data_IF_513627543778
#
_entry.id   IF_513627543778
#
_cell.length_a   1.000
_cell.length_b   1.000
_cell.length_c   1.000
_cell.angle_alpha   90.00
_cell.angle_beta   90.00
_cell.angle_gamma   90.00
#
_symmetry.space_group_name_H-M   'P 1'
#
loop_
_entity.id
_entity.type
_entity.pdbx_description
1 polymer ?
#
# COMPACT_ATOMS: atom_id res chain seq x y z
N UNK A 1 -25.96 42.90 -3.69
CA UNK A 1 -24.49 42.66 -4.46
C UNK A 1 -25.24 43.45 -6.40
N UNK A 2 -25.72 44.79 -6.15
CA UNK A 2 -25.84 45.55 -7.31
C UNK A 2 -24.61 46.37 -7.59
N UNK A 3 -24.67 46.64 -8.70
CA UNK A 3 -23.66 47.39 -9.31
C UNK A 3 -24.22 49.09 -8.87
N UNK A 4 -23.13 49.71 -8.36
CA UNK A 4 -23.39 51.31 -7.89
C UNK A 4 -23.58 51.06 -6.33
N UNK A 5 -23.57 49.58 -5.42
CA UNK A 5 -23.99 49.50 -4.35
C UNK A 5 -22.50 49.89 -3.43
N UNK A 6 -22.35 50.80 -2.35
CA UNK A 6 -21.18 51.12 -1.28
C UNK A 6 -21.11 51.22 -0.79
N UNK A 7 -19.82 50.17 -0.07
CA UNK A 7 -19.78 50.15 1.67
C UNK A 7 -18.82 50.43 2.29
N UNK A 8 -18.55 51.19 3.54
CA UNK A 8 -17.72 51.82 4.27
C UNK A 8 -16.46 51.03 4.71
N UNK A 9 -16.73 49.97 4.60
CA UNK A 9 -15.86 49.50 5.09
C UNK A 9 -15.01 48.45 4.37
N UNK A 10 -14.21 47.35 4.19
CA UNK A 10 -13.69 45.89 3.80
C UNK A 10 -14.72 45.03 4.41
N UNK A 11 -14.63 44.78 5.66
CA UNK A 11 -15.56 43.98 6.51
C UNK A 11 -17.25 44.09 6.23
N UNK A 12 -17.70 45.43 6.00
CA UNK A 12 -19.00 45.29 5.29
C UNK A 12 -19.10 44.77 4.06
N UNK A 13 -18.20 44.36 3.28
CA UNK A 13 -18.08 44.27 1.69
C UNK A 13 -18.21 42.57 2.16
N UNK A 14 -17.36 42.01 3.34
CA UNK A 14 -17.50 40.50 2.93
C UNK A 14 -18.52 40.53 3.51
N UNK A 15 -19.07 40.94 4.30
CA UNK A 15 -20.68 40.72 4.85
C UNK A 15 -21.05 40.46 3.79
N UNK A 16 -21.92 41.97 3.08
CA UNK A 16 -22.56 41.57 2.19
C UNK A 16 -22.22 40.43 0.87
N UNK A 17 -20.84 40.09 0.64
CA UNK A 17 -20.58 39.30 -0.13
C UNK A 17 -21.42 37.69 0.78
N UNK A 18 -21.06 37.97 1.63
CA UNK A 18 -21.63 36.55 2.24
C UNK A 18 -23.26 36.77 2.74
N UNK A 19 -23.75 37.34 2.78
CA UNK A 19 -24.77 37.71 2.76
C UNK A 19 -25.82 37.21 1.44
N UNK A 20 -24.99 37.76 0.37
CA UNK A 20 -25.31 37.29 -0.73
C UNK A 20 -24.83 35.47 -1.37
N UNK A 21 -23.97 35.24 -0.61
CA UNK A 21 -23.79 33.98 -1.31
C UNK A 21 -24.51 32.70 -0.42
N UNK A 22 -24.87 33.07 0.62
CA UNK A 22 -25.99 32.50 1.70
C UNK A 22 -27.22 32.72 0.39
N UNK A 23 -27.84 33.83 0.30
CA UNK A 23 -29.04 34.27 -0.21
C UNK A 23 -28.90 33.61 -1.52
N UNK A 24 -28.20 33.25 -2.08
CA UNK A 24 -28.13 32.73 -3.56
C UNK A 24 -27.67 31.21 -3.74
N UNK A 25 -27.29 30.95 -2.52
CA UNK A 25 -26.69 29.51 -3.05
C UNK A 25 -25.74 29.43 -3.76
N UNK A 26 -24.40 30.25 -3.69
CA UNK A 26 -23.50 30.34 -4.53
C UNK A 26 -22.14 30.73 -3.96
N UNK A 27 -20.94 29.79 -3.33
CA UNK A 27 -19.65 30.34 -2.94
C UNK A 27 -18.72 31.06 -3.50
N UNK A 28 -18.70 32.45 -3.28
CA UNK A 28 -17.48 33.32 -3.82
C UNK A 28 -16.53 33.34 -2.89
N UNK A 29 -15.09 33.61 -3.88
CA UNK A 29 -13.91 33.67 -3.39
C UNK A 29 -13.33 34.57 -4.02
N UNK A 30 -12.26 35.34 -3.20
CA UNK A 30 -11.68 36.59 -3.24
C UNK A 30 -10.51 35.73 -4.74
N UNK A 31 -10.86 36.11 -5.87
CA UNK A 31 -9.74 35.81 -6.88
C UNK A 31 -8.34 36.76 -7.00
N UNK A 32 -8.37 37.71 -7.13
CA UNK A 32 -7.70 38.74 -7.15
C UNK A 32 -7.90 39.79 -6.10
N UNK A 33 -6.55 40.58 -5.50
CA UNK A 33 -6.98 41.73 -4.45
C UNK A 33 -5.75 42.75 -4.58
N UNK A 34 -6.12 44.22 -4.57
CA UNK A 34 -4.87 45.03 -5.11
C UNK A 34 -5.09 45.88 -3.63
N UNK A 35 -4.02 45.75 -2.29
CA UNK A 35 -4.38 46.80 -1.54
C UNK A 35 -3.85 48.35 -1.97
N UNK A 36 -4.16 49.29 -1.58
CA UNK A 36 -4.07 50.43 -1.30
C UNK A 36 -2.41 51.32 -1.27
N UNK A 37 -2.17 50.64 -0.85
CA UNK A 37 -0.60 50.73 -0.72
C UNK A 37 0.43 50.14 -2.04
N UNK A 38 -0.08 49.53 -2.64
CA UNK A 38 -0.05 49.16 -3.77
C UNK A 38 -0.09 49.33 -5.25
N UNK A 39 -1.72 50.04 -4.89
CA UNK A 39 -2.12 51.10 -5.79
C UNK A 39 -1.47 52.30 -5.82
N UNK A 40 -1.03 52.78 -4.60
CA UNK A 40 -0.16 54.61 -4.79
C UNK A 40 1.30 53.95 -5.40
N UNK A 41 1.58 52.79 -4.63
CA UNK A 41 2.89 52.67 -5.55
C UNK A 41 3.17 52.37 -6.93
N UNK A 42 1.98 52.34 -7.93
CA UNK A 42 1.95 52.77 -9.11
C UNK A 42 1.57 53.72 -9.47
N UNK A 43 1.56 54.77 -8.92
CA UNK A 43 1.54 56.12 -9.42
C UNK A 43 -0.14 56.55 -9.34
N UNK A 44 -1.30 56.20 -8.57
CA UNK A 44 -2.08 56.45 -8.10
C UNK A 44 -2.35 57.32 -6.75
N UNK A 45 -2.42 58.98 -7.78
CA UNK A 45 -2.48 60.34 -6.24
C UNK A 45 -3.34 60.24 -6.22
N UNK A 46 -5.17 59.98 -6.53
CA UNK A 46 -6.21 60.15 -5.68
C UNK A 46 -6.15 59.93 -4.51
N UNK A 47 -7.33 60.99 -3.63
CA UNK A 47 -7.68 60.28 -2.21
C UNK A 47 -8.21 59.21 -1.91
N UNK A 48 -7.67 58.63 -0.86
CA UNK A 48 -8.61 57.22 -0.52
C UNK A 48 -8.34 57.43 1.19
N UNK A 49 -9.76 56.79 1.32
CA UNK A 49 -9.87 57.04 2.69
C UNK A 49 -8.95 56.06 3.69
N UNK A 50 -8.27 56.35 4.73
CA UNK A 50 -7.75 55.28 5.50
C UNK A 50 -7.99 54.11 6.07
N UNK A 51 -9.37 54.42 6.24
CA UNK A 51 -9.70 52.81 6.69
C UNK A 51 -9.79 51.69 5.60
N UNK A 52 -10.01 52.62 4.08
CA UNK A 52 -9.91 51.44 3.35
C UNK A 52 -8.72 51.02 2.59
N UNK A 53 -8.24 49.48 3.02
CA UNK A 53 -7.14 49.19 3.06
C UNK A 53 -6.92 48.30 1.38
N UNK A 54 -8.23 48.05 0.88
CA UNK A 54 -7.75 47.13 -0.83
C UNK A 54 -8.78 48.34 -1.85
N UNK A 55 -7.62 48.42 -2.44
CA UNK A 55 -7.74 49.09 -3.52
C UNK A 55 -9.35 48.90 -4.82
N UNK A 56 -9.13 47.33 -4.30
CA UNK A 56 -9.94 46.29 -5.43
C UNK A 56 -9.76 45.28 -5.30
N UNK A 57 -10.83 44.77 -5.52
CA UNK A 57 -10.90 43.26 -5.29
C UNK A 57 -12.03 42.67 -6.20
N UNK A 58 -11.60 41.54 -6.63
CA UNK A 58 -12.22 40.59 -7.50
C UNK A 58 -12.95 39.50 -7.02
N UNK A 59 -14.09 39.05 -6.88
CA UNK A 59 -15.08 37.84 -6.52
C UNK A 59 -15.27 37.33 -7.69
N UNK A 60 -15.21 35.94 -7.55
CA UNK A 60 -15.90 34.86 -8.33
C UNK A 60 -16.69 33.86 -8.04
N UNK A 61 -17.64 33.01 -8.75
CA UNK A 61 -17.86 31.77 -8.58
C UNK A 61 -16.64 30.19 -8.13
N UNK A 62 -16.76 30.02 -6.79
CA UNK A 62 -15.73 28.91 -7.32
C UNK A 62 -15.61 27.83 -7.96
N UNK A 63 -16.87 27.55 -8.95
CA UNK A 63 -16.58 27.04 -10.54
C UNK A 63 -16.13 27.67 -11.41
N UNK A 64 -15.53 29.03 -11.43
CA UNK A 64 -14.96 29.97 -11.96
C UNK A 64 -13.50 30.02 -12.52
N UNK A 65 -13.14 30.54 -13.64
CA UNK A 65 -11.99 29.64 -14.59
C UNK A 65 -10.74 30.10 -14.62
N UNK A 66 -9.92 29.50 -13.21
CA UNK A 66 -8.45 29.83 -13.01
C UNK A 66 -8.01 28.81 -13.31
N UNK A 67 -7.09 28.30 -14.38
CA UNK A 67 -6.40 27.16 -14.32
C UNK A 67 -5.42 27.84 -13.96
N UNK A 68 -4.65 27.00 -13.49
CA UNK A 68 -3.42 26.91 -12.35
C UNK A 68 -2.70 25.56 -12.94
N UNK A 69 -1.80 26.42 -13.76
CA UNK A 69 -0.35 25.19 -14.21
C UNK A 69 -0.02 24.72 -13.32
N UNK A 70 -0.30 23.31 -13.46
CA UNK A 70 0.95 22.12 -12.86
C UNK A 70 1.65 22.23 -12.98
N UNK A 71 2.77 22.56 -11.76
CA UNK A 71 4.04 21.98 -11.71
C UNK A 71 4.83 20.47 -11.76
N UNK A 72 3.46 19.78 -11.66
CA UNK A 72 3.58 18.33 -11.52
C UNK A 72 3.91 17.31 -12.29
N UNK A 73 4.45 16.44 -12.43
CA UNK A 73 4.28 15.40 -13.43
C UNK A 73 2.87 14.33 -14.11
N UNK A 74 1.82 15.25 -13.15
CA UNK A 74 0.40 14.67 -14.03
C UNK A 74 -0.03 13.00 -13.23
N UNK A 75 0.68 12.78 -12.40
CA UNK A 75 0.43 11.49 -12.27
C UNK A 75 -0.48 10.89 -11.20
N UNK A 76 -1.23 12.15 -10.59
CA UNK A 76 -2.56 12.25 -9.82
C UNK A 76 -3.74 12.09 -10.52
N UNK A 77 -4.87 11.65 -11.03
CA UNK A 77 -6.13 12.62 -11.72
C UNK A 77 -6.72 13.13 -10.36
N UNK A 78 -6.59 14.37 -10.30
CA UNK A 78 -7.45 15.56 -9.40
C UNK A 78 -8.43 15.98 -10.06
N UNK A 79 -9.62 15.93 -9.87
CA UNK A 79 -10.78 16.81 -10.37
C UNK A 79 -11.34 18.11 -9.36
N UNK A 80 -11.26 19.52 -9.91
CA UNK A 80 -10.99 20.21 -9.61
C UNK A 80 -12.68 20.87 -9.83
N UNK A 81 -13.37 21.57 -9.13
CA UNK A 81 -14.45 22.01 -8.56
C UNK A 81 -15.19 23.28 -10.29
N UNK A 82 -14.16 23.57 -10.88
CA UNK A 82 -13.48 24.46 -11.83
C UNK A 82 -14.82 24.27 -13.44
N UNK A 83 -15.69 24.82 -13.84
CA UNK A 83 -16.13 24.71 -14.94
C UNK A 83 -16.43 25.61 -15.90
N UNK A 84 -15.43 26.75 -15.77
CA UNK A 84 -15.36 27.90 -16.40
C UNK A 84 -16.78 28.86 -16.19
N UNK A 85 -16.98 28.72 -14.76
CA UNK A 85 -18.35 29.71 -14.64
C UNK A 85 -17.68 31.28 -14.66
N UNK A 86 -18.78 31.90 -15.04
CA UNK A 86 -18.71 33.70 -16.11
C UNK A 86 -19.09 34.49 -14.45
N UNK A 87 -19.57 33.97 -13.32
CA UNK A 87 -20.10 34.87 -12.17
C UNK A 87 -19.16 35.46 -11.63
N UNK A 88 -18.94 36.65 -11.69
CA UNK A 88 -18.10 37.67 -10.74
C UNK A 88 -18.66 39.12 -9.94
N UNK A 89 -17.99 39.50 -9.34
CA UNK A 89 -18.09 40.89 -8.75
C UNK A 89 -16.66 41.37 -8.41
N UNK A 90 -17.14 42.87 -8.95
CA UNK A 90 -15.90 43.69 -9.25
C UNK A 90 -15.78 44.56 -8.20
N UNK A 91 -15.40 44.76 -6.85
CA UNK A 91 -15.25 45.83 -6.46
C UNK A 91 -14.11 47.03 -6.55
N UNK A 92 -14.41 48.35 -6.17
CA UNK A 92 -13.16 48.88 -6.08
C UNK A 92 -13.83 50.28 -5.26
N UNK A 93 -12.51 51.06 -5.12
CA UNK A 93 -12.59 52.12 -4.52
C UNK A 93 -13.50 53.01 -5.04
N UNK A 94 -14.52 53.94 -4.42
CA UNK A 94 -15.35 54.92 -5.26
C UNK A 94 -14.09 55.77 -6.07
N UNK A 95 -15.32 57.01 -6.66
CA UNK A 95 -14.71 57.87 -7.07
C UNK A 95 -14.02 59.06 -6.27
N UNK A 96 -14.71 59.20 -5.15
CA UNK A 96 -14.85 59.85 -4.02
C UNK A 96 -13.70 59.75 -3.08
N UNK A 97 -13.29 58.32 -3.21
CA UNK A 97 -12.39 57.98 -2.17
C UNK A 97 -12.80 57.48 -0.97
N UNK A 98 -13.94 57.32 -0.66
CA UNK A 98 -14.70 56.97 0.84
C UNK A 98 -15.01 55.90 0.61
N UNK A 99 -15.40 54.73 -0.22
CA UNK A 99 -16.14 54.12 0.07
C UNK A 99 -15.57 52.98 -0.81
N UNK A 100 -16.12 51.98 -1.01
CA UNK A 100 -16.02 50.58 -1.77
C UNK A 100 -16.92 49.87 -2.87
N UNK A 101 -17.06 50.79 -3.63
CA UNK A 101 -18.11 50.56 -4.89
C UNK A 101 -18.16 49.26 -5.99
N UNK A 102 -19.28 48.86 -6.00
CA UNK A 102 -19.60 47.67 -6.74
C UNK A 102 -19.32 48.13 -8.08
N UNK A 103 -18.30 48.11 -8.99
CA UNK A 103 -17.97 48.15 -10.18
C UNK A 103 -18.67 47.86 -11.46
N UNK A 104 -18.56 46.67 -11.29
CA UNK A 104 -19.30 45.38 -12.44
C UNK A 104 -19.82 44.08 -11.57
N UNK A 105 -20.77 43.51 -11.91
CA UNK A 105 -21.23 42.19 -11.39
C UNK A 105 -22.02 41.25 -12.82
N UNK A 106 -21.74 40.01 -12.98
CA UNK A 106 -22.59 39.30 -14.08
C UNK A 106 -22.87 37.83 -12.25
N UNK A 107 -24.38 37.65 -13.00
CA UNK A 107 -24.50 36.98 -11.57
C UNK A 107 -25.45 35.36 -12.53
N UNK A 108 -24.69 35.28 -14.13
CA UNK A 108 -25.55 34.21 -14.44
C UNK A 108 -24.35 33.13 -14.75
N UNK A 109 -24.85 31.84 -13.88
CA UNK A 109 -23.89 30.56 -13.74
C UNK A 109 -24.36 29.45 -14.83
N UNK A 110 -23.48 29.16 -15.24
CA UNK A 110 -23.60 27.77 -16.62
C UNK A 110 -23.47 26.60 -15.68
N UNK A 111 -23.76 26.79 -14.30
CA UNK A 111 -23.95 25.19 -13.50
C UNK A 111 -25.02 25.67 -12.92
N UNK A 112 -25.46 24.24 -12.20
CA UNK A 112 -26.60 24.34 -11.38
C UNK A 112 -26.79 24.82 -9.91
N UNK A 113 -27.50 25.58 -9.32
CA UNK A 113 -27.36 26.26 -8.26
C UNK A 113 -28.92 25.66 -7.46
N UNK A 114 -28.51 25.58 -6.17
CA UNK A 114 -29.17 24.46 -5.51
C UNK A 114 -28.85 24.84 -3.91
N UNK A 115 -29.62 24.84 -3.00
CA UNK A 115 -29.42 24.51 -1.47
C UNK A 115 -28.55 23.69 -1.00
N UNK A 116 -29.34 21.99 -1.46
CA UNK A 116 -28.32 21.01 -1.24
C UNK A 116 -26.70 20.69 -2.34
N UNK A 117 -26.60 21.78 -3.45
CA UNK A 117 -25.57 21.36 -3.80
C UNK A 117 -24.25 22.37 -2.76
N UNK A 118 -24.76 24.16 -2.39
CA UNK A 118 -24.48 25.00 -1.51
C UNK A 118 -24.00 24.18 -0.27
N UNK A 119 -24.94 23.79 0.44
CA UNK A 119 -24.72 23.16 1.70
C UNK A 119 -23.18 21.99 1.57
N UNK A 120 -23.13 21.19 0.25
CA UNK A 120 -22.42 20.44 0.06
C UNK A 120 -21.11 20.91 0.11
N UNK A 121 -20.40 22.13 0.18
CA UNK A 121 -19.14 22.71 -0.12
C UNK A 121 -18.58 22.73 0.72
N UNK A 122 -17.04 22.28 0.62
CA UNK A 122 -16.36 22.14 1.89
C UNK A 122 -16.50 23.10 2.98
N UNK A 123 -16.42 24.68 2.42
CA UNK A 123 -16.27 25.78 3.37
C UNK A 123 -17.82 25.67 4.35
N UNK A 124 -18.97 25.56 3.47
CA UNK A 124 -20.19 25.57 4.46
C UNK A 124 -20.37 24.24 5.43
N UNK A 125 -19.55 23.12 4.88
CA UNK A 125 -19.35 21.46 6.11
C UNK A 125 -18.68 21.96 6.90
N UNK A 126 -17.58 23.19 7.00
CA UNK A 126 -16.66 23.58 7.91
C UNK A 126 -17.14 23.36 9.32
N UNK A 127 -16.77 22.81 9.89
CA UNK A 127 -16.84 22.90 11.84
C UNK A 127 -16.62 23.97 12.64
N UNK A 128 -16.73 24.12 13.30
CA UNK A 128 -16.47 25.10 14.55
C UNK A 128 -15.13 24.56 15.28
N UNK A 129 -14.47 25.49 15.97
CA UNK A 129 -13.51 24.55 16.82
C UNK A 129 -13.44 24.05 17.57
N UNK A 130 -14.71 24.67 18.35
CA UNK A 130 -15.22 23.65 19.93
C UNK A 130 -15.42 22.77 19.23
N UNK A 131 -16.27 22.49 18.16
CA UNK A 131 -17.07 21.26 17.52
C UNK A 131 -15.88 20.21 17.00
N UNK A 132 -14.45 20.67 16.41
CA UNK A 132 -13.85 19.96 16.02
C UNK A 132 -12.71 19.42 17.02
N UNK A 133 -12.47 20.08 18.18
CA UNK A 133 -11.63 19.60 19.32
C UNK A 133 -12.66 17.96 20.31
N UNK A 134 -14.19 18.75 20.60
CA UNK A 134 -15.23 17.56 20.03
C UNK A 134 -14.66 16.16 19.96
N UNK A 135 -15.15 16.67 18.03
CA UNK A 135 -14.85 15.64 17.56
C UNK A 135 -13.09 14.38 17.50
N UNK A 136 -12.55 15.04 17.68
CA UNK A 136 -10.70 14.56 17.60
C UNK A 136 -11.14 13.88 19.29
N UNK A 137 -11.63 14.32 20.22
CA UNK A 137 -11.62 13.45 21.58
C UNK A 137 -12.77 12.08 21.15
N UNK A 138 -13.78 12.18 20.84
CA UNK A 138 -14.20 11.12 20.47
C UNK A 138 -13.57 10.01 19.90
N UNK A 139 -13.20 10.72 18.71
CA UNK A 139 -12.11 9.61 17.96
C UNK A 139 -11.28 8.97 18.05
N UNK A 140 -10.36 9.71 19.47
CA UNK A 140 -9.62 9.19 19.65
C UNK A 140 -10.16 7.84 20.86
N UNK A 141 -11.20 7.92 21.36
CA UNK A 141 -11.88 7.24 22.51
C UNK A 141 -12.63 6.25 21.06
N UNK A 142 -12.23 5.97 20.10
CA UNK A 142 -12.32 4.94 18.93
C UNK A 142 -14.33 4.60 18.78
N UNK A 143 -14.98 6.05 18.96
CA UNK A 143 -16.33 6.16 18.65
C UNK A 143 -16.79 5.57 17.44
N UNK A 144 -17.74 5.10 17.14
CA UNK A 144 -18.54 4.37 15.86
C UNK A 144 -18.47 6.03 14.87
N UNK A 145 -17.72 6.56 13.88
CA UNK A 145 -18.00 7.28 13.04
C UNK A 145 -19.45 7.79 12.53
N UNK A 146 -20.06 6.81 12.10
CA UNK A 146 -21.87 6.61 11.52
C UNK A 146 -22.40 7.25 12.57
N UNK A 147 -22.65 7.12 13.49
CA UNK A 147 -23.23 7.76 15.07
C UNK A 147 -23.01 8.96 15.12
N UNK A 148 -21.31 8.84 15.12
CA UNK A 148 -20.80 10.42 15.40
C UNK A 148 -21.15 11.46 14.47
N UNK A 149 -21.41 10.82 13.19
CA UNK A 149 -21.68 12.22 12.05
C UNK A 149 -22.99 12.44 12.16
N UNK A 150 -24.05 11.30 12.73
CA UNK A 150 -25.22 11.53 12.63
C UNK A 150 -25.51 12.57 14.13
N UNK A 151 -24.58 12.42 15.09
CA UNK A 151 -24.67 13.33 16.24
C UNK A 151 -24.61 15.03 15.78
N UNK A 152 -23.73 14.80 15.46
CA UNK A 152 -22.76 16.24 14.53
C UNK A 152 -24.14 16.88 13.82
N UNK A 153 -24.44 15.99 12.95
CA UNK A 153 -25.47 16.58 11.70
C UNK A 153 -26.91 16.88 13.01
N UNK A 154 -27.52 16.89 13.74
CA UNK A 154 -28.06 16.66 14.99
C UNK A 154 -28.02 18.07 15.54
N UNK A 155 -26.71 18.11 16.01
CA UNK A 155 -26.17 18.91 17.16
C UNK A 155 -25.72 20.48 16.49
N UNK A 156 -25.15 20.57 15.38
CA UNK A 156 -24.79 21.90 14.20
C UNK A 156 -26.16 21.85 13.45
N UNK A 157 -26.78 21.11 13.25
CA UNK A 157 -27.22 21.27 11.56
C UNK A 157 -26.55 21.14 10.37
N UNK A 158 -25.47 21.15 10.31
CA UNK A 158 -24.99 21.10 9.21
C UNK A 158 -24.10 19.88 8.34
N UNK A 159 -24.29 19.63 7.02
CA UNK A 159 -23.92 18.45 6.20
C UNK A 159 -22.39 18.11 6.54
N UNK A 160 -22.20 16.61 7.34
CA UNK A 160 -20.91 16.59 7.55
C UNK A 160 -20.92 14.79 6.90
N UNK A 161 -19.47 14.98 5.76
CA UNK A 161 -19.54 13.70 5.26
C UNK A 161 -18.43 13.10 6.08
N UNK A 162 -18.42 11.39 6.05
CA UNK A 162 -17.49 11.06 6.68
C UNK A 162 -15.97 11.21 6.70
N UNK A 163 -15.52 11.30 5.29
CA UNK A 163 -14.16 11.66 5.03
C UNK A 163 -14.03 13.20 5.72
N UNK A 164 -14.65 13.80 6.20
CA UNK A 164 -14.38 14.89 7.08
C UNK A 164 -14.10 14.76 8.33
N UNK A 165 -14.55 13.73 8.96
CA UNK A 165 -14.62 13.02 10.34
C UNK A 165 -12.83 12.54 10.15
N UNK A 166 -12.79 11.72 8.96
CA UNK A 166 -11.47 11.40 9.18
C UNK A 166 -10.17 12.21 8.47
N UNK A 167 -10.39 13.65 8.04
CA UNK A 167 -9.56 14.00 7.60
C UNK A 167 -9.21 14.83 9.14
N UNK A 168 -10.70 14.87 9.91
CA UNK A 168 -10.34 15.73 11.50
C UNK A 168 -9.53 14.41 11.93
N UNK A 169 -9.45 13.50 12.05
CA UNK A 169 -8.97 12.34 13.04
C UNK A 169 -7.52 11.83 12.14
N UNK A 170 -7.05 12.66 11.08
CA UNK A 170 -5.81 12.10 10.23
C UNK A 170 -4.62 12.66 10.88
N UNK A 171 -4.28 14.14 11.69
CA UNK A 171 -3.60 14.07 12.44
C UNK A 171 -3.13 13.70 13.81
N UNK A 172 -4.52 12.74 14.43
CA UNK A 172 -4.94 12.03 15.82
C UNK A 172 -3.76 10.74 15.49
N UNK A 173 -3.38 9.97 14.04
CA UNK A 173 -3.12 8.92 14.15
C UNK A 173 -1.30 9.31 14.19
N UNK A 174 -1.22 8.30 14.61
CA UNK A 174 0.38 8.17 15.15
C UNK A 174 0.71 8.74 13.63
N UNK A 175 2.33 9.19 13.43
CA UNK A 175 3.26 9.63 12.84
C UNK A 175 3.53 7.84 12.27
N UNK A 176 3.02 7.59 11.00
CA UNK A 176 3.48 6.31 10.30
C UNK A 176 2.63 5.49 11.17
N UNK A 177 2.14 4.61 10.44
CA UNK A 177 1.11 3.15 10.71
C UNK A 177 2.39 1.72 11.08
N UNK A 178 3.17 1.99 10.36
CA UNK A 178 4.15 1.20 10.64
C UNK A 178 5.60 1.89 11.29
N UNK A 179 5.55 2.01 12.77
CA UNK A 179 6.89 2.61 13.23
C UNK A 179 7.45 0.88 13.72
N UNK A 180 8.31 1.44 13.22
CA UNK A 180 9.56 -0.20 13.50
C UNK A 180 9.87 0.04 14.60
N UNK A 181 10.70 1.01 15.27
CA UNK A 181 10.95 0.91 16.59
C UNK A 181 9.55 0.58 17.41
N UNK A 182 8.82 1.19 17.44
CA UNK A 182 7.53 0.39 18.49
C UNK A 182 6.97 -0.76 18.16
N UNK A 183 7.13 -1.21 16.66
CA UNK A 183 7.11 -2.55 16.59
C UNK A 183 7.84 -3.60 16.88
N UNK A 184 9.59 -3.81 17.15
CA UNK A 184 10.41 -3.90 17.69
C UNK A 184 10.57 -4.22 18.57
N UNK A 185 9.84 -3.30 20.07
CA UNK A 185 9.48 -3.37 21.35
C UNK A 185 8.78 -3.82 21.60
N UNK A 186 7.49 -3.94 21.21
CA UNK A 186 6.22 -4.22 21.47
C UNK A 186 6.61 -5.78 21.10
N UNK A 187 7.59 -6.50 20.09
CA UNK A 187 7.67 -8.00 19.88
C UNK A 187 8.61 -8.55 21.37
N UNK A 188 9.43 -7.50 21.56
CA UNK A 188 10.45 -7.64 22.34
C UNK A 188 10.02 -7.80 23.56
N UNK A 189 8.87 -6.43 24.11
CA UNK A 189 8.46 -6.67 25.56
C UNK A 189 7.18 -7.63 25.83
N UNK A 190 6.50 -7.61 24.82
CA UNK A 190 4.92 -8.50 25.19
C UNK A 190 5.42 -9.77 24.60
N UNK A 191 6.26 -10.62 24.06
CA UNK A 191 6.44 -11.93 23.20
C UNK A 191 7.96 -12.41 23.45
N UNK A 192 8.72 -11.38 24.10
CA UNK A 192 9.99 -11.99 24.82
C UNK A 192 10.72 -12.13 23.24
N UNK A 193 10.53 -11.76 22.42
CA UNK A 193 10.86 -12.31 21.11
C UNK A 193 12.14 -11.80 20.79
N UNK A 194 13.61 -12.00 20.08
CA UNK A 194 14.12 -11.92 19.61
C UNK A 194 13.85 -11.43 18.43
N UNK A 195 14.56 -10.01 18.03
CA UNK A 195 14.36 -9.26 16.41
C UNK A 195 15.64 -8.79 15.99
N UNK A 196 15.62 -9.00 14.78
CA UNK A 196 16.79 -8.08 14.16
C UNK A 196 16.38 -7.52 12.80
N UNK A 197 16.92 -6.24 12.50
CA UNK A 197 16.78 -5.57 11.87
C UNK A 197 18.34 -4.81 10.78
N UNK A 198 17.60 -5.44 9.53
CA UNK A 198 18.52 -5.10 8.60
C UNK A 198 18.64 -4.01 7.81
N UNK A 199 18.94 -2.72 7.84
CA UNK A 199 19.18 -1.36 7.37
C UNK A 199 20.29 -0.87 6.53
N UNK A 200 19.96 -0.27 4.96
CA UNK A 200 20.53 -0.18 4.36
C UNK A 200 20.49 1.40 4.27
N UNK A 201 21.71 2.27 4.42
CA UNK A 201 21.50 3.95 3.94
C UNK A 201 20.30 4.26 5.19
N UNK A 202 20.52 3.63 6.12
CA UNK A 202 18.75 3.96 6.91
C UNK A 202 17.82 4.10 6.57
N UNK A 203 17.43 3.23 5.31
CA UNK A 203 16.31 2.56 4.71
C UNK A 203 16.26 1.00 5.81
N UNK A 204 15.21 0.81 5.74
CA UNK A 204 14.42 -0.89 5.98
C UNK A 204 14.66 -1.74 5.12
N UNK A 205 15.33 -2.55 5.40
CA UNK A 205 15.69 -3.84 4.00
C UNK A 205 14.94 -4.96 4.75
N UNK A 206 14.76 -5.67 6.09
CA UNK A 206 14.47 -6.76 6.71
C UNK A 206 13.83 -6.43 8.07
N UNK A 207 13.42 -7.42 8.55
CA UNK A 207 12.99 -7.86 9.98
C UNK A 207 13.24 -9.45 10.53
N UNK A 208 14.10 -9.98 11.20
CA UNK A 208 13.67 -11.25 11.67
C UNK A 208 13.37 -11.37 13.22
N UNK A 209 11.99 -11.86 13.11
CA UNK A 209 11.27 -12.03 14.31
C UNK A 209 11.58 -14.01 15.00
N UNK A 210 12.20 -14.19 15.67
CA UNK A 210 12.46 -15.42 16.77
C UNK A 210 11.77 -15.17 17.97
N UNK A 211 10.57 -16.00 18.32
CA UNK A 211 10.31 -15.81 20.19
C UNK A 211 10.94 -17.27 20.64
N UNK A 212 11.15 -17.34 22.04
CA UNK A 212 11.50 -18.35 22.70
C UNK A 212 11.17 -19.78 22.45
N UNK A 213 9.55 -19.49 22.20
CA UNK A 213 8.97 -21.00 21.79
C UNK A 213 9.65 -21.33 20.36
N UNK A 214 9.79 -20.79 19.40
CA UNK A 214 10.52 -20.60 18.20
C UNK A 214 11.75 -21.49 18.17
N UNK A 215 12.63 -21.04 18.85
CA UNK A 215 13.89 -21.32 19.31
C UNK A 215 13.76 -22.84 20.23
N UNK A 216 13.39 -23.04 20.91
CA UNK A 216 12.73 -24.43 21.77
C UNK A 216 12.34 -24.99 20.73
N UNK A 217 11.34 -24.99 19.87
CA UNK A 217 10.66 -25.87 19.10
C UNK A 217 11.81 -26.03 17.79
N UNK A 218 13.02 -25.29 17.25
CA UNK A 218 14.03 -25.86 16.83
C UNK A 218 15.07 -26.43 17.06
N UNK A 219 15.36 -25.85 18.65
CA UNK A 219 16.17 -27.01 19.63
C UNK A 219 15.97 -28.69 19.39
N UNK A 220 14.45 -28.92 19.67
CA UNK A 220 13.74 -30.15 19.90
C UNK A 220 13.92 -31.09 18.65
N UNK A 221 13.47 -30.18 17.63
CA UNK A 221 13.23 -31.25 16.16
C UNK A 221 13.94 -29.92 14.85
N UNK A 222 15.29 -29.92 15.35
CA UNK A 222 15.87 -29.69 13.99
C UNK A 222 16.29 -29.95 12.89
N UNK A 223 15.66 -31.68 12.44
CA UNK A 223 16.15 -32.42 11.07
C UNK A 223 15.75 -31.88 9.95
N UNK A 224 14.25 -31.51 9.96
CA UNK A 224 13.99 -30.90 9.11
C UNK A 224 13.38 -29.47 9.23
N UNK A 225 13.54 -28.73 7.81
CA UNK A 225 13.13 -27.32 7.84
C UNK A 225 12.26 -26.85 6.46
N UNK A 226 11.21 -26.65 6.83
CA UNK A 226 10.70 -26.18 5.47
C UNK A 226 10.55 -24.44 5.58
N UNK A 227 10.97 -23.86 3.74
CA UNK A 227 11.34 -22.83 4.03
C UNK A 227 10.18 -22.18 2.87
N UNK A 228 9.58 -21.12 2.92
CA UNK A 228 8.61 -20.80 2.09
C UNK A 228 8.32 -19.09 1.88
N UNK A 229 7.52 -18.38 0.87
CA UNK A 229 7.96 -17.08 0.86
C UNK A 229 6.45 -16.46 0.97
N UNK A 230 5.89 -16.17 1.44
CA UNK A 230 4.00 -15.45 1.33
C UNK A 230 4.23 -14.20 0.77
N UNK A 231 3.76 -13.65 -0.32
CA UNK A 231 3.41 -12.33 -0.67
C UNK A 231 2.05 -11.76 -0.11
N UNK A 232 1.09 -12.07 0.74
CA UNK A 232 0.01 -11.55 0.76
C UNK A 232 -0.58 -11.45 2.00
N UNK A 233 0.46 -11.80 2.87
CA UNK A 233 0.19 -11.07 4.77
C UNK A 233 0.29 -10.07 4.77
N UNK A 234 1.43 -9.13 3.61
CA UNK A 234 1.13 -7.40 4.66
C UNK A 234 0.50 -6.73 3.44
N UNK A 235 -0.34 -5.73 3.77
CA UNK A 235 -0.78 -4.75 2.98
C UNK A 235 0.06 -3.76 1.88
N UNK A 236 1.49 -4.01 2.27
CA UNK A 236 3.06 -3.43 1.79
C UNK A 236 3.48 -4.26 0.30
N UNK A 237 2.61 -5.64 0.18
CA UNK A 237 2.96 -6.73 -0.35
C UNK A 237 4.35 -7.16 -0.13
N UNK A 238 5.25 -6.50 1.05
CA UNK A 238 6.59 -7.32 1.15
C UNK A 238 6.46 -8.63 1.41
N UNK A 239 7.28 -9.79 0.54
CA UNK A 239 7.69 -11.15 1.63
C UNK A 239 7.94 -11.22 2.90
N UNK A 240 6.60 -12.37 3.26
CA UNK A 240 7.21 -12.87 4.62
C UNK A 240 7.94 -14.19 4.25
N UNK A 241 8.58 -14.25 4.76
CA UNK A 241 9.77 -15.78 5.07
C UNK A 241 9.12 -16.50 5.95
N UNK A 242 8.38 -17.61 6.00
CA UNK A 242 8.15 -18.39 7.50
C UNK A 242 9.05 -19.96 7.41
N UNK A 243 10.22 -19.78 8.29
CA UNK A 243 10.92 -21.59 8.72
C UNK A 243 10.02 -22.04 9.49
N UNK A 244 9.84 -23.49 9.04
CA UNK A 244 8.90 -24.29 10.21
C UNK A 244 9.93 -25.75 10.11
N UNK A 245 9.66 -26.53 10.76
CA UNK A 245 9.89 -27.96 11.35
C UNK A 245 8.90 -28.90 11.39
N UNK A 246 8.89 -30.21 11.46
CA UNK A 246 8.03 -31.01 12.12
C UNK A 246 8.51 -31.72 13.36
N UNK A 247 7.14 -31.73 14.26
CA UNK A 247 7.26 -32.05 15.70
C UNK A 247 7.20 -33.69 15.72
N UNK A 248 7.42 -34.29 16.75
CA UNK A 248 7.35 -35.92 16.80
C UNK A 248 6.11 -36.18 16.51
N UNK A 249 5.27 -35.47 16.46
CA UNK A 249 3.42 -35.60 16.00
C UNK A 249 3.57 -35.84 14.90
N UNK A 250 4.06 -34.87 13.80
CA UNK A 250 3.91 -34.61 12.15
C UNK A 250 3.23 -33.38 12.20
N UNK A 251 3.17 -32.76 13.10
CA UNK A 251 2.56 -31.30 13.01
C UNK A 251 4.02 -30.04 12.67
N UNK A 252 3.18 -29.31 12.02
CA UNK A 252 3.62 -27.71 11.52
C UNK A 252 4.50 -27.14 12.55
N UNK A 253 5.38 -26.80 12.62
CA UNK A 253 5.97 -25.74 13.96
C UNK A 253 6.38 -24.33 13.20
N UNK A 254 6.16 -23.62 13.17
CA UNK A 254 6.81 -21.81 13.02
C UNK A 254 8.10 -21.88 13.92
N UNK A 255 9.62 -22.04 13.31
CA UNK A 255 10.97 -21.63 14.24
C UNK A 255 11.43 -20.38 14.06
N UNK A 256 10.91 -19.57 12.71
CA UNK A 256 11.32 -18.27 12.57
C UNK A 256 10.14 -17.35 11.46
N UNK A 257 10.50 -16.56 11.90
CA UNK A 257 9.62 -15.69 10.85
C UNK A 257 10.55 -13.88 10.13
N UNK A 258 10.68 -13.66 8.89
CA UNK A 258 11.24 -12.90 8.63
C UNK A 258 10.28 -12.01 7.30
N UNK A 259 10.89 -11.09 7.60
CA UNK A 259 10.58 -10.18 6.36
C UNK A 259 11.34 -9.31 5.75
N UNK A 260 11.20 -9.18 4.36
CA UNK A 260 12.77 -8.87 3.57
C UNK A 260 12.08 -8.10 2.10
N UNK A 261 12.85 -6.80 2.41
CA UNK A 261 12.04 -5.81 1.60
C UNK A 261 12.65 -6.07 -0.44
N UNK A 262 13.94 -7.05 -0.45
CA UNK A 262 14.44 -7.18 -1.37
C UNK A 262 14.69 -8.67 -0.99
N UNK A 263 14.14 -9.57 -2.22
CA UNK A 263 14.62 -10.75 -2.58
C UNK A 263 15.98 -11.03 -3.02
N UNK A 264 17.39 -10.68 -2.64
CA UNK A 264 18.69 -10.79 -3.17
C UNK A 264 19.23 -11.43 -2.24
N UNK A 265 20.65 -11.84 -2.76
CA UNK A 265 21.64 -12.66 -1.82
C UNK A 265 21.86 -12.43 -0.75
N UNK A 266 22.33 -11.39 -1.10
CA UNK A 266 22.62 -10.53 0.53
C UNK A 266 21.22 -10.41 1.60
N UNK A 267 20.34 -10.03 1.38
CA UNK A 267 18.87 -10.00 2.12
C UNK A 267 18.45 -11.38 2.54
N UNK A 268 19.06 -12.54 2.02
CA UNK A 268 18.53 -14.07 2.56
C UNK A 268 19.72 -14.24 2.93
N UNK A 269 21.05 -13.69 2.73
CA UNK A 269 22.46 -14.61 3.30
C UNK A 269 22.03 -14.09 5.33
N UNK A 270 21.44 -12.88 4.75
CA UNK A 270 21.30 -12.23 6.28
C UNK A 270 20.17 -12.94 7.49
N UNK A 271 19.56 -13.04 6.45
CA UNK A 271 18.41 -14.11 7.11
C UNK A 271 18.83 -15.04 6.96
N UNK A 272 19.38 -16.41 7.11
CA UNK A 272 20.01 -17.30 6.83
C UNK A 272 21.44 -17.27 7.98
N UNK A 273 21.94 -16.53 8.06
CA UNK A 273 22.84 -16.18 9.19
C UNK A 273 22.41 -15.70 10.60
N UNK A 274 21.34 -14.69 10.47
CA UNK A 274 20.86 -14.79 11.85
C UNK A 274 20.14 -15.73 12.15
N UNK A 275 19.61 -16.25 11.27
CA UNK A 275 18.67 -17.82 11.84
C UNK A 275 19.79 -18.89 12.39
N UNK A 276 20.66 -19.14 12.32
CA UNK A 276 21.81 -19.79 12.22
C UNK A 276 22.50 -19.34 13.87
N UNK A 277 22.69 -18.62 14.24
CA UNK A 277 23.06 -17.58 15.12
C UNK A 277 22.58 -18.43 16.54
N UNK A 278 20.77 -17.45 16.22
CA UNK A 278 19.79 -17.79 16.71
C UNK A 278 19.35 -19.57 17.61
N UNK A 279 19.79 -20.06 16.56
CA UNK A 279 19.44 -21.32 16.96
C UNK A 279 20.53 -22.33 16.10
N UNK A 280 21.60 -22.94 17.68
CA UNK A 280 22.41 -23.76 17.22
C UNK A 280 22.47 -24.95 16.93
N UNK A 281 21.27 -25.29 17.28
CA UNK A 281 21.09 -26.82 16.73
C UNK A 281 20.79 -27.19 15.16
N UNK A 282 20.93 -25.86 14.06
CA UNK A 282 21.19 -26.09 12.77
C UNK A 282 21.76 -27.15 11.99
N UNK A 283 23.10 -27.31 12.89
CA UNK A 283 24.12 -28.04 12.68
C UNK A 283 23.51 -29.47 12.31
N UNK A 284 22.03 -29.97 13.36
CA UNK A 284 22.00 -31.44 13.20
C UNK A 284 20.56 -31.50 11.57
N UNK A 285 20.54 -30.06 11.03
CA UNK A 285 19.63 -30.38 10.00
C UNK A 285 19.70 -30.97 9.28
N UNK A 286 18.93 -32.03 8.86
CA UNK A 286 19.28 -32.73 7.33
C UNK A 286 18.80 -32.68 6.08
N UNK A 287 18.08 -32.30 6.63
CA UNK A 287 17.09 -31.84 4.99
C UNK A 287 16.14 -30.47 5.24
N UNK A 288 16.32 -29.99 3.93
CA UNK A 288 15.41 -28.58 3.82
C UNK A 288 14.61 -28.83 2.66
N UNK A 289 13.28 -28.28 2.94
CA UNK A 289 12.74 -28.41 1.66
C UNK A 289 11.84 -26.55 1.12
N UNK A 290 12.03 -26.14 0.01
CA UNK A 290 11.56 -25.18 -0.63
C UNK A 290 11.48 -25.08 -1.73
N UNK A 291 10.57 -23.83 -2.17
CA UNK A 291 10.52 -24.29 -3.60
C UNK A 291 11.34 -24.08 -4.74
N UNK A 292 11.62 -24.83 -5.79
CA UNK A 292 12.67 -24.13 -6.57
C UNK A 292 12.39 -22.83 -7.02
N UNK A 293 11.69 -21.85 -7.68
CA UNK A 293 11.89 -20.93 -7.82
C UNK A 293 12.30 -19.74 -6.79
N UNK A 294 12.82 -20.27 -5.19
CA UNK A 294 12.82 -19.49 -4.17
C UNK A 294 14.51 -18.72 -4.52
N UNK A 295 15.02 -17.77 -4.36
CA UNK A 295 15.38 -17.03 -5.77
C UNK A 295 17.08 -17.37 -5.34
N UNK A 296 17.41 -17.92 -4.30
CA UNK A 296 19.02 -18.52 -4.23
C UNK A 296 19.12 -19.93 -3.35
N UNK A 297 18.16 -20.54 -4.12
CA UNK A 297 18.67 -22.77 -3.36
C UNK A 297 20.40 -22.73 -3.78
N UNK A 298 21.00 -22.30 -3.97
CA UNK A 298 22.56 -22.86 -4.22
C UNK A 298 22.94 -21.43 -2.82
N UNK A 299 22.48 -20.87 -2.04
CA UNK A 299 22.84 -20.13 -0.89
C UNK A 299 22.37 -20.58 0.10
N UNK A 300 21.26 -21.24 0.60
CA UNK A 300 20.93 -22.69 1.14
C UNK A 300 21.90 -23.98 1.24
N UNK A 301 22.34 -24.31 -0.20
CA UNK A 301 23.25 -25.27 -0.14
C UNK A 301 24.36 -24.78 0.58
N UNK A 302 24.75 -23.96 0.50
CA UNK A 302 26.18 -22.95 1.23
C UNK A 302 26.14 -22.87 2.57
N UNK A 303 24.82 -22.44 3.00
CA UNK A 303 24.79 -22.49 4.61
C UNK A 303 24.40 -23.31 5.18
N UNK A 304 23.90 -24.30 4.87
CA UNK A 304 23.68 -25.87 5.39
C UNK A 304 24.15 -27.05 4.69
N UNK A 305 25.35 -26.99 4.53
CA UNK A 305 26.44 -28.17 3.57
C UNK A 305 25.81 -29.82 3.63
N UNK A 306 25.54 -29.97 5.27
CA UNK A 306 25.50 -31.43 5.20
C UNK A 306 23.55 -31.51 4.98
N UNK A 307 23.15 -30.51 4.97
CA UNK A 307 21.53 -30.78 4.27
C UNK A 307 21.48 -30.97 3.12
N UNK A 308 20.42 -31.83 2.74
CA UNK A 308 20.05 -31.72 1.26
C UNK A 308 18.48 -31.17 1.11
N UNK A 309 18.63 -30.52 0.05
CA UNK A 309 17.98 -29.04 -0.23
C UNK A 309 17.13 -29.95 -1.27
N UNK A 310 16.08 -29.90 -0.96
CA UNK A 310 14.90 -30.41 -1.75
C UNK A 310 13.47 -29.77 -1.87
N UNK A 311 12.99 -30.06 -3.18
CA UNK A 311 12.01 -29.23 -3.94
C UNK A 311 10.66 -29.70 -3.40
N UNK A 312 10.01 -28.93 -3.08
CA UNK A 312 8.65 -29.26 -2.55
C UNK A 312 7.77 -29.66 -3.82
N UNK A 313 6.86 -31.43 -3.99
CA UNK A 313 6.36 -31.73 -4.89
C UNK A 313 5.35 -30.99 -4.76
N UNK A 314 4.84 -30.45 -3.63
CA UNK A 314 3.23 -30.14 -4.42
C UNK A 314 4.17 -28.37 -5.17
N UNK A 315 5.07 -27.58 -5.70
CA UNK A 315 5.52 -26.60 -6.17
C UNK A 315 6.42 -27.07 -7.30
N UNK A 316 7.03 -28.56 -7.34
CA UNK A 316 7.12 -29.20 -8.54
C UNK A 316 6.34 -29.35 -9.26
N UNK A 317 4.63 -30.21 -9.08
CA UNK A 317 3.57 -30.50 -9.67
C UNK A 317 2.82 -28.73 -9.94
N UNK A 318 3.07 -28.00 -9.34
CA UNK A 318 2.44 -26.62 -10.13
C UNK A 318 3.38 -25.95 -11.02
N UNK A 319 4.53 -26.13 -10.71
CA UNK A 319 5.36 -25.24 -12.08
C UNK A 319 5.08 -26.28 -13.15
N UNK A 320 5.47 -27.52 -13.12
CA UNK A 320 4.78 -28.61 -14.54
C UNK A 320 3.77 -27.99 -14.83
N UNK A 321 2.74 -27.72 -14.38
CA UNK A 321 1.29 -27.45 -14.49
C UNK A 321 1.67 -25.80 -15.63
N UNK A 322 2.10 -24.81 -14.86
CA UNK A 322 2.32 -24.06 -15.58
C UNK A 322 2.99 -23.33 -16.71
N UNK A 323 4.17 -24.13 -16.43
CA UNK A 323 5.20 -24.28 -18.16
C UNK A 323 5.19 -25.04 -19.17
N UNK A 324 4.49 -26.64 -18.45
CA UNK A 324 4.14 -27.33 -19.51
C UNK A 324 2.35 -27.34 -20.09
N UNK A 325 2.50 -25.91 -20.76
CA UNK A 325 1.39 -25.59 -21.68
C UNK A 325 1.30 -25.57 -23.19
N UNK A 326 0.01 -26.16 -24.11
CA UNK A 326 0.13 -25.94 -25.05
C UNK A 326 0.49 -24.44 -26.16
N UNK A 327 0.48 -23.37 -25.36
CA UNK A 327 0.81 -22.18 -25.46
C UNK A 327 2.49 -22.16 -25.47
N UNK A 328 2.94 -22.43 -24.70
CA UNK A 328 4.46 -22.29 -24.28
C UNK A 328 4.96 -23.38 -25.16
N UNK A 329 4.86 -24.45 -25.55
CA UNK A 329 5.48 -25.64 -25.40
C UNK A 329 5.20 -25.87 -26.95
N UNK A 330 3.98 -25.23 -27.96
CA UNK A 330 3.88 -25.71 -29.09
C UNK A 330 3.13 -27.00 -29.51
N UNK A 331 2.49 -27.40 -27.97
CA UNK A 331 1.84 -29.17 -28.66
C UNK A 331 0.40 -29.48 -28.42
N UNK A 332 -0.15 -30.31 -28.75
CA UNK A 332 -1.82 -30.25 -28.50
C UNK A 332 -1.86 -30.79 -27.05
N UNK A 333 -3.37 -31.07 -27.05
CA UNK A 333 -4.10 -30.94 -25.32
C UNK A 333 -3.80 -32.45 -24.84
N UNK A 334 -3.65 -33.14 -25.62
CA UNK A 334 -3.37 -34.59 -25.37
C UNK A 334 -2.19 -34.56 -25.15
N UNK A 335 -1.21 -34.30 -26.21
CA UNK A 335 0.61 -34.29 -25.87
C UNK A 335 0.59 -33.82 -24.20
N UNK A 336 0.08 -32.25 -24.04
CA UNK A 336 0.33 -31.96 -22.68
C UNK A 336 -0.02 -32.78 -22.42
N UNK A 337 -1.65 -33.50 -22.16
CA UNK A 337 -2.28 -34.17 -20.82
C UNK A 337 -1.38 -35.33 -20.79
N UNK A 338 -0.51 -35.79 -21.70
CA UNK A 338 0.36 -36.82 -21.50
C UNK A 338 1.66 -36.87 -21.18
N UNK A 339 2.14 -35.79 -21.11
CA UNK A 339 2.92 -35.15 -20.82
C UNK A 339 3.18 -34.81 -19.67
N UNK A 340 1.85 -34.26 -19.23
CA UNK A 340 2.02 -33.70 -17.55
C UNK A 340 2.08 -35.06 -16.34
N UNK A 341 0.74 -36.51 -16.84
CA UNK A 341 1.17 -37.22 -16.60
C UNK A 341 2.30 -38.14 -16.30
N UNK A 342 2.88 -37.96 -17.03
CA UNK A 342 4.55 -38.64 -16.99
C UNK A 342 5.29 -37.88 -16.21
N UNK A 343 5.29 -36.63 -16.42
CA UNK A 343 6.08 -36.15 -15.38
C UNK A 343 5.53 -36.00 -13.63
N UNK A 344 3.85 -35.66 -13.43
CA UNK A 344 3.69 -36.90 -12.16
C UNK A 344 4.31 -37.82 -11.82
N UNK A 345 4.28 -38.98 -12.37
CA UNK A 345 4.36 -40.49 -12.43
C UNK A 345 6.01 -40.36 -12.23
N UNK A 346 6.96 -39.61 -12.91
CA UNK A 346 7.88 -39.41 -11.89
C UNK A 346 8.15 -38.62 -11.27
N UNK A 347 7.88 -38.45 -10.79
CA UNK A 347 7.66 -37.63 -9.86
C UNK A 347 7.60 -37.96 -8.03
N UNK A 348 6.59 -39.72 -8.18
CA UNK A 348 6.27 -39.90 -7.63
C UNK A 348 7.10 -41.63 -7.88
N UNK A 349 7.68 -41.32 -8.52
CA UNK A 349 8.83 -43.07 -8.64
C UNK A 349 9.50 -43.20 -7.34
N UNK A 350 9.58 -44.23 -7.49
CA UNK A 350 10.34 -44.46 -5.62
C UNK A 350 11.71 -45.20 -5.85
N UNK A 351 11.86 -45.78 -6.99
CA UNK A 351 13.23 -46.11 -7.00
C UNK A 351 13.68 -45.36 -8.40
N UNK A 352 15.27 -45.52 -8.39
CA UNK A 352 16.03 -45.01 -9.60
C UNK A 352 15.67 -45.47 -10.94
N UNK A 353 15.53 -46.92 -10.87
CA UNK A 353 14.96 -47.64 -11.62
C UNK A 353 13.32 -47.64 -12.49
N UNK A 354 12.46 -47.44 -11.37
CA UNK A 354 11.14 -46.85 -12.34
C UNK A 354 11.44 -45.12 -12.93
N UNK A 355 12.36 -44.28 -12.01
CA UNK A 355 12.61 -43.19 -12.93
C UNK A 355 13.15 -42.99 -13.92
N UNK A 356 14.45 -44.00 -14.32
CA UNK A 356 14.86 -44.04 -15.83
C UNK A 356 13.64 -44.56 -16.74
N UNK A 357 13.38 -45.84 -16.26
CA UNK A 357 12.20 -46.21 -17.01
C UNK A 357 11.65 -44.97 -17.83
N UNK A 358 10.95 -44.49 -16.57
CA UNK A 358 9.96 -43.51 -16.63
C UNK A 358 10.46 -42.08 -17.92
N UNK A 359 12.04 -41.69 -17.55
CA UNK A 359 12.68 -40.53 -18.49
C UNK A 359 12.36 -41.28 -20.08
N UNK A 360 12.57 -42.22 -20.06
CA UNK A 360 13.20 -42.94 -21.20
C UNK A 360 12.05 -42.74 -22.10
N UNK A 361 10.65 -42.71 -21.30
CA UNK A 361 9.38 -42.80 -21.85
C UNK A 361 9.07 -41.46 -22.19
N UNK A 362 9.67 -40.30 -21.56
CA UNK A 362 9.60 -39.02 -21.64
C UNK A 362 10.29 -38.08 -22.96
N UNK A 363 11.87 -38.97 -22.98
CA UNK A 363 12.61 -38.52 -23.89
C UNK A 363 12.26 -39.25 -25.49
N UNK A 364 11.42 -40.59 -25.63
CA UNK A 364 10.66 -40.99 -26.91
C UNK A 364 9.35 -40.10 -26.83
N UNK A 365 8.77 -39.52 -26.42
CA UNK A 365 7.34 -39.32 -26.73
C UNK A 365 7.22 -38.05 -26.36
N UNK A 366 7.97 -37.39 -25.67
CA UNK A 366 7.89 -35.82 -25.67
C UNK A 366 8.03 -34.83 -26.76
N UNK A 367 7.50 -34.16 -26.77
CA UNK A 367 7.36 -32.86 -28.00
C UNK A 367 9.03 -32.47 -27.65
N UNK A 368 9.96 -32.05 -28.30
CA UNK A 368 11.12 -31.25 -28.36
C UNK A 368 11.19 -29.71 -27.26
N UNK A 369 10.42 -29.27 -26.85
CA UNK A 369 10.48 -28.30 -26.53
C UNK A 369 9.88 -28.50 -25.28
N UNK A 370 9.54 -29.22 -24.49
CA UNK A 370 9.29 -30.18 -23.54
C UNK A 370 11.05 -30.74 -23.23
N UNK A 371 11.63 -31.47 -24.15
CA UNK A 371 12.25 -32.17 -23.46
C UNK A 371 13.58 -30.89 -23.67
N UNK A 372 14.10 -29.68 -24.02
CA UNK A 372 14.55 -28.95 -23.96
C UNK A 372 14.11 -28.03 -22.75
N UNK A 373 12.94 -27.75 -22.30
CA UNK A 373 12.77 -27.08 -20.87
C UNK A 373 13.26 -28.05 -19.55
N UNK A 374 12.82 -29.49 -19.69
CA UNK A 374 13.41 -30.43 -18.65
C UNK A 374 14.79 -30.60 -18.72
N UNK A 375 15.11 -31.05 -19.44
CA UNK A 375 17.00 -31.14 -19.37
C UNK A 375 17.76 -29.74 -19.01
N UNK A 376 17.41 -28.61 -19.28
CA UNK A 376 18.03 -26.78 -18.63
C UNK A 376 17.18 -26.79 -17.68
N UNK A 377 16.04 -27.57 -17.02
CA UNK A 377 15.41 -27.10 -15.55
C UNK A 377 15.44 -27.89 -14.30
N UNK A 378 15.37 -29.49 -15.22
CA UNK A 378 14.84 -30.68 -14.21
C UNK A 378 16.39 -31.69 -14.22
N UNK A 379 16.14 -32.19 -15.06
CA UNK A 379 17.04 -33.15 -15.45
C UNK A 379 18.61 -33.31 -14.03
N UNK A 380 19.12 -32.29 -14.28
CA UNK A 380 20.39 -32.14 -13.45
C UNK A 380 20.50 -32.22 -12.26
N UNK A 381 18.86 -32.02 -11.88
CA UNK A 381 18.91 -31.84 -10.06
C UNK A 381 17.59 -32.73 -10.06
N UNK A 382 17.96 -34.44 -11.01
CA UNK A 382 16.66 -35.13 -10.06
C UNK A 382 16.19 -35.52 -9.02
N UNK A 383 17.49 -35.53 -8.23
CA UNK A 383 17.42 -35.99 -7.11
C UNK A 383 16.62 -35.29 -5.66
N UNK A 384 16.46 -34.02 -6.47
CA UNK A 384 15.97 -32.63 -5.34
C UNK A 384 14.38 -32.88 -5.70
N UNK A 385 13.93 -33.62 -6.20
CA UNK A 385 12.35 -33.59 -7.04
C UNK A 385 11.50 -34.72 -7.20
N UNK A 386 11.95 -35.76 -7.23
CA UNK A 386 11.64 -37.08 -7.16
C UNK A 386 11.69 -37.69 -5.98
N UNK A 387 10.69 -38.43 -5.54
CA UNK A 387 10.36 -39.15 -4.27
C UNK A 387 11.34 -40.79 -4.36
N UNK A 388 12.21 -40.33 -4.81
CA UNK A 388 13.18 -41.38 -5.10
C UNK A 388 14.22 -41.78 -2.94
N UNK A 389 14.90 -42.60 -3.41
CA UNK A 389 15.33 -43.02 -1.64
C UNK A 389 16.25 -41.84 -0.92
N UNK A 390 17.00 -40.79 -1.85
CA UNK A 390 17.42 -40.11 -1.35
C UNK A 390 16.42 -38.89 -0.86
N UNK A 391 15.47 -38.29 -1.43
CA UNK A 391 14.45 -37.92 -0.90
C UNK A 391 13.71 -38.20 0.17
N UNK A 392 13.26 -39.43 0.13
CA UNK A 392 12.76 -40.21 0.88
C UNK A 392 13.35 -40.63 2.31
N UNK A 393 14.45 -40.58 2.32
CA UNK A 393 15.45 -40.30 3.50
C UNK A 393 15.59 -39.44 4.16
N UNK A 394 15.94 -38.18 3.10
CA UNK A 394 16.50 -36.96 4.31
C UNK A 394 15.04 -36.20 4.47
N UNK A 395 13.59 -36.64 3.67
CA UNK A 395 12.83 -35.46 4.55
C UNK A 395 11.39 -36.25 5.33
N UNK A 396 11.98 -37.44 5.99
CA UNK A 396 11.28 -38.42 6.97
C UNK A 396 9.59 -38.21 6.35
N UNK A 397 9.60 -38.66 5.29
CA UNK A 397 8.47 -39.20 4.11
C UNK A 397 7.93 -37.42 4.24
N UNK A 398 8.20 -36.40 4.56
CA UNK A 398 7.62 -35.07 4.11
C UNK A 398 7.67 -34.95 2.59
N UNK A 399 6.78 -34.32 1.95
CA UNK A 399 6.46 -34.12 0.54
C UNK A 399 6.50 -32.69 0.05
N UNK A 400 5.68 -31.94 1.25
CA UNK A 400 5.45 -30.70 0.88
C UNK A 400 5.64 -29.83 2.16
N UNK A 401 6.15 -28.49 1.70
CA UNK A 401 6.13 -27.67 2.73
C UNK A 401 5.22 -26.89 2.45
N UNK A 402 4.32 -26.49 1.83
CA UNK A 402 2.95 -25.81 1.85
C UNK A 402 1.79 -26.28 2.92
N UNK A 403 2.22 -26.43 3.99
CA UNK A 403 1.33 -26.42 5.18
C UNK A 403 0.98 -25.35 6.24
N UNK A 404 1.60 -23.80 5.60
CA UNK A 404 1.16 -22.74 6.21
C UNK A 404 0.02 -21.86 5.88
#
# INVERSE_FOLDING_TARGET
>A
MKVGEKFSTFEELEDAVKAYSDENYVQYYKRESRAVAAAKRKGIKRYINENILVYQVHYHCIKGSRTFKTRSRGERETKTFVDGCPAYFKCCVSADGEHLEVMSSHTEHNHPISQAIYEQLPKQRALLEAVKVEVRQLMQLKANKKLLKQKIQQDTGKVVLLKDLSNLASPLKPATRNDLEQTVHLLQKDYGSDCHVLVDYNNFQGLLISTPSMRNTMAAYPEFLGIDATYKLLDVRTPVYVIHNEDSNGATEVVCVAILVREDECSLKWLLDKFQDLNPSWTKTRCIMADKDLLERDLLKKSFPQAHVLICVFHTLKTFRHEITCAKMTMSAEQRDHTLKLLQRMVYARSDEEFARLEDQLDSTAPASVLEYYNKNWRSIKNEWHKGPQFLAGSFNNTTNNRL
#
